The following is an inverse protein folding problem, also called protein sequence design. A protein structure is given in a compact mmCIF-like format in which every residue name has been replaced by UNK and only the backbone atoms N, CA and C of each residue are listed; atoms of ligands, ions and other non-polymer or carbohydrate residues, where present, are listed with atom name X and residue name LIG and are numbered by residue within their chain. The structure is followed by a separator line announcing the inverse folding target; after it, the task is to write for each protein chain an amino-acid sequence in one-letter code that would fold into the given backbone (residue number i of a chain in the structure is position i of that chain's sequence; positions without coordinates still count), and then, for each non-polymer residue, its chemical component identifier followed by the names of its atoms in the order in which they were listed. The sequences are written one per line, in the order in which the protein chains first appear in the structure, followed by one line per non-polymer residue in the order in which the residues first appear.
data_IF_040395456297
#
_entry.id   IF_040395456297
#
_cell.length_a   1.000
_cell.length_b   1.000
_cell.length_c   1.000
_cell.angle_alpha   90.00
_cell.angle_beta   90.00
_cell.angle_gamma   90.00
#
_symmetry.space_group_name_H-M   'P 1'
#
loop_
_entity.id
_entity.type
_entity.pdbx_description
1 polymer ?
#
# COMPACT_ATOMS: atom_id res chain seq x y z
N UNK A 1 3.41 -2.09 -20.78
CA UNK A 1 2.00 -3.31 -20.52
C UNK A 1 0.60 -3.87 -21.59
N UNK A 2 1.22 -4.75 -21.42
CA UNK A 2 0.26 -5.50 -22.77
C UNK A 2 -1.05 -5.71 -21.93
N UNK A 3 -1.25 -6.01 -21.03
CA UNK A 3 -2.25 -6.61 -20.45
C UNK A 3 -4.33 -6.40 -20.42
N UNK A 4 -4.08 -4.94 -20.47
CA UNK A 4 -5.22 -4.53 -21.03
C UNK A 4 -6.05 -4.41 -22.34
N UNK A 5 -5.20 -4.77 -23.91
CA UNK A 5 -4.60 -4.56 -25.15
C UNK A 5 -6.60 -4.99 -25.60
N UNK A 6 -6.34 -6.33 -24.89
CA UNK A 6 -8.03 -7.37 -25.68
C UNK A 6 -9.14 -7.03 -24.29
N UNK A 7 -8.99 -5.90 -23.69
CA UNK A 7 -10.04 -6.21 -22.46
C UNK A 7 -11.27 -5.29 -22.79
N UNK A 8 -12.43 -5.02 -22.55
CA UNK A 8 -13.35 -4.83 -22.93
C UNK A 8 -13.43 -3.63 -22.11
N UNK A 9 -14.03 -2.41 -22.38
CA UNK A 9 -14.38 -0.99 -21.88
C UNK A 9 -15.13 -0.79 -20.74
N UNK A 10 -16.00 -1.31 -20.79
CA UNK A 10 -17.23 -1.71 -20.22
C UNK A 10 -16.89 -2.47 -18.67
N UNK A 11 -15.81 -2.82 -18.51
CA UNK A 11 -15.00 -3.19 -17.00
C UNK A 11 -15.95 -2.42 -15.93
N UNK A 12 -16.48 -2.92 -14.74
CA UNK A 12 -16.53 -2.38 -13.62
C UNK A 12 -16.55 -2.16 -12.79
N UNK A 13 -15.67 -3.82 -12.35
CA UNK A 13 -14.46 -3.60 -11.34
C UNK A 13 -13.31 -4.56 -11.78
N UNK A 14 -12.08 -4.02 -11.36
CA UNK A 14 -11.12 -4.28 -11.52
C UNK A 14 -10.13 -4.35 -10.08
N UNK A 15 -9.43 -5.81 -10.06
CA UNK A 15 -8.46 -5.85 -8.64
C UNK A 15 -7.46 -6.52 -9.36
N UNK A 16 -6.22 -6.10 -8.72
CA UNK A 16 -4.92 -6.11 -9.21
C UNK A 16 -4.24 -6.75 -8.31
N UNK A 17 -3.62 -7.91 -7.72
CA UNK A 17 -3.28 -7.78 -6.42
C UNK A 17 -1.58 -8.28 -6.70
N UNK A 18 -0.76 -8.25 -6.24
CA UNK A 18 0.69 -8.90 -5.96
C UNK A 18 1.43 -8.02 -6.98
N UNK A 19 0.77 -6.55 -7.10
CA UNK A 19 1.33 -5.61 -7.78
C UNK A 19 3.42 -5.09 -7.72
N UNK A 20 4.27 -5.04 -8.51
CA UNK A 20 5.76 -4.53 -7.99
C UNK A 20 5.35 -3.05 -7.38
N UNK A 21 4.73 -2.37 -7.67
CA UNK A 21 4.35 -1.07 -7.46
C UNK A 21 2.98 -0.39 -8.00
N UNK A 22 2.34 0.38 -7.30
CA UNK A 22 1.18 0.97 -8.05
C UNK A 22 2.02 2.60 -8.11
N UNK A 23 2.01 2.94 -9.81
CA UNK A 23 2.35 4.31 -10.09
C UNK A 23 1.30 5.31 -10.73
N UNK A 24 1.39 6.31 -11.07
CA UNK A 24 0.66 7.27 -11.82
C UNK A 24 0.72 6.54 -13.16
N UNK A 25 1.56 5.69 -13.87
CA UNK A 25 1.33 5.24 -15.15
C UNK A 25 0.60 4.11 -15.48
N UNK A 26 0.57 3.43 -14.26
CA UNK A 26 -0.91 2.25 -13.53
C UNK A 26 -1.89 2.91 -13.44
N UNK A 27 -2.29 3.53 -12.68
CA UNK A 27 -3.61 4.35 -12.86
C UNK A 27 -4.18 5.04 -13.76
N UNK A 28 -3.37 5.77 -14.35
CA UNK A 28 -3.31 6.15 -15.52
C UNK A 28 -3.78 5.81 -17.20
N UNK A 29 -3.30 4.19 -16.73
CA UNK A 29 -3.85 3.25 -17.85
C UNK A 29 -5.11 2.90 -17.75
N UNK A 30 -5.39 2.09 -16.43
CA UNK A 30 -6.76 1.52 -15.87
C UNK A 30 -7.84 2.54 -16.08
N UNK A 31 -7.54 4.13 -15.71
CA UNK A 31 -8.47 5.34 -15.62
C UNK A 31 -8.95 5.80 -17.21
N UNK A 32 -7.90 5.56 -17.86
CA UNK A 32 -8.24 5.70 -19.79
C UNK A 32 -9.46 4.61 -20.20
N UNK A 33 -8.41 3.05 -19.72
CA UNK A 33 -9.10 2.45 -20.46
C UNK A 33 -10.19 1.90 -20.21
N UNK A 34 -10.85 1.75 -19.24
CA UNK A 34 -12.06 1.57 -18.73
C UNK A 34 -12.58 2.45 -17.62
N UNK A 35 -13.09 3.66 -18.28
CA UNK A 35 -13.79 4.71 -17.94
C UNK A 35 -14.81 4.62 -16.85
N UNK A 36 -15.84 3.24 -17.05
CA UNK A 36 -16.82 2.67 -16.43
C UNK A 36 -16.55 1.67 -14.86
N UNK A 37 -15.41 2.01 -14.69
CA UNK A 37 -15.36 1.46 -13.44
C UNK A 37 -15.63 1.93 -12.29
N UNK A 38 -16.11 1.11 -11.62
CA UNK A 38 -17.12 1.28 -10.21
C UNK A 38 -16.07 0.94 -9.54
N UNK A 39 -15.56 0.20 -8.69
CA UNK A 39 -14.50 -0.64 -8.16
C UNK A 39 -12.84 -0.82 -8.62
N UNK A 40 -12.09 0.35 -8.28
CA UNK A 40 -10.87 -0.26 -8.47
C UNK A 40 -9.94 -0.52 -7.08
N UNK A 41 -9.14 -1.72 -7.16
CA UNK A 41 -8.67 -2.31 -6.15
C UNK A 41 -6.99 -2.64 -6.81
N UNK A 42 -6.02 -2.23 -6.18
CA UNK A 42 -4.76 -1.96 -6.53
C UNK A 42 -4.16 -2.64 -5.12
N UNK A 43 -2.92 -3.73 -5.38
CA UNK A 43 -2.70 -3.91 -4.12
C UNK A 43 -0.90 -4.16 -4.73
N UNK A 44 0.00 -4.25 -4.11
CA UNK A 44 1.71 -4.61 -3.68
C UNK A 44 1.76 -5.25 -2.40
N UNK A 45 0.85 -4.63 -1.41
CA UNK A 45 1.43 -5.78 -0.47
C UNK A 45 1.24 -7.10 -0.05
N UNK A 46 0.96 -7.63 -1.09
CA UNK A 46 0.25 -9.23 -1.23
C UNK A 46 1.76 -9.98 -1.47
N UNK A 47 2.52 -9.24 -2.19
CA UNK A 47 3.57 -9.16 -2.22
C UNK A 47 4.72 -9.45 -0.99
N UNK A 48 4.30 -9.07 0.31
CA UNK A 48 4.73 -9.12 1.21
C UNK A 48 4.73 -10.79 2.20
N UNK A 49 6.08 -11.62 1.96
CA UNK A 49 5.49 -12.76 2.39
C UNK A 49 6.06 -12.78 3.81
N UNK A 50 4.84 -12.63 4.83
CA UNK A 50 4.46 -12.14 6.14
C UNK A 50 4.51 -14.06 6.65
N UNK A 51 4.23 -14.80 6.19
CA UNK A 51 3.80 -15.96 7.04
C UNK A 51 4.85 -17.23 6.78
N UNK A 52 6.39 -16.95 5.61
CA UNK A 52 7.44 -17.72 5.71
C UNK A 52 8.17 -17.76 6.88
N UNK A 53 9.18 -16.58 6.89
CA UNK A 53 10.05 -16.92 7.82
C UNK A 53 10.61 -14.77 7.31
N UNK A 54 11.41 -14.59 8.73
CA UNK A 54 12.28 -13.32 8.56
C UNK A 54 12.77 -12.73 7.83
N UNK A 55 13.88 -13.41 6.81
CA UNK A 55 14.33 -13.52 6.06
C UNK A 55 13.94 -13.22 4.58
N UNK A 56 12.66 -14.24 4.33
CA UNK A 56 11.45 -14.34 3.13
C UNK A 56 10.93 -12.73 3.39
N UNK A 57 10.38 -12.71 4.41
CA UNK A 57 9.65 -11.14 4.93
C UNK A 57 10.54 -10.23 4.33
N UNK A 58 12.01 -9.93 4.88
CA UNK A 58 12.87 -9.02 4.46
C UNK A 58 13.39 -8.88 3.24
N UNK A 59 13.27 -9.78 2.23
CA UNK A 59 13.79 -10.15 0.96
C UNK A 59 12.80 -9.32 0.42
N UNK A 60 11.34 -10.27 0.44
CA UNK A 60 10.35 -9.94 -0.15
C UNK A 60 9.96 -8.04 -0.44
N UNK A 61 10.05 -7.60 0.97
CA UNK A 61 10.10 -6.18 1.08
C UNK A 61 10.77 -5.29 0.07
N UNK A 62 12.15 -5.67 -0.31
CA UNK A 62 12.55 -5.04 -1.36
C UNK A 62 12.51 -5.19 -2.58
N UNK A 63 11.51 -6.42 -2.81
CA UNK A 63 10.77 -6.92 -4.35
C UNK A 63 9.75 -5.76 -4.99
N UNK A 64 8.88 -4.98 -3.59
CA UNK A 64 7.76 -4.43 -3.64
C UNK A 64 8.24 -2.72 -3.23
N UNK A 65 7.27 -1.59 -4.22
CA UNK A 65 7.51 -0.14 -3.85
C UNK A 65 6.28 -0.21 -3.39
N UNK A 66 5.76 -0.68 -1.99
CA UNK A 66 4.93 -0.41 -1.27
C UNK A 66 4.52 0.39 -0.28
N UNK A 67 5.41 1.25 -0.01
CA UNK A 67 5.42 2.15 0.76
C UNK A 67 5.98 3.77 0.36
N UNK A 68 5.43 4.68 -0.87
CA UNK A 68 6.03 5.22 -1.87
C UNK A 68 6.23 6.47 -1.14
N UNK A 69 6.37 7.11 0.24
CA UNK A 69 7.11 8.13 0.70
C UNK A 69 8.23 7.74 1.91
N UNK A 70 8.89 8.54 1.54
CA UNK A 70 9.66 9.58 0.84
C UNK A 70 10.06 9.61 -0.83
N UNK A 71 9.96 7.83 -0.69
CA UNK A 71 11.05 7.18 -1.45
C UNK A 71 10.89 7.46 -2.96
N UNK A 72 9.38 7.08 -3.71
CA UNK A 72 8.96 7.50 -5.16
C UNK A 72 8.19 8.93 -4.61
N UNK A 73 7.60 9.65 -3.85
CA UNK A 73 6.91 10.99 -4.19
C UNK A 73 7.55 11.03 -2.87
N UNK A 74 8.03 12.55 -2.64
CA UNK A 74 8.77 13.28 -1.61
C UNK A 74 7.86 13.66 -0.33
N UNK A 75 6.41 13.72 -0.69
CA UNK A 75 5.53 14.11 0.39
C UNK A 75 3.97 13.48 -0.11
N UNK A 76 3.54 13.23 0.52
CA UNK A 76 1.99 13.52 0.37
C UNK A 76 1.20 13.92 -0.43
N UNK A 77 1.22 15.64 -0.11
CA UNK A 77 0.54 16.55 -1.11
C UNK A 77 1.06 16.27 -2.66
N UNK A 78 2.37 15.39 -2.90
CA UNK A 78 2.48 15.56 -3.91
C UNK A 78 1.91 13.78 -4.87
N UNK A 79 1.88 12.73 -3.90
CA UNK A 79 1.28 11.72 -4.21
C UNK A 79 -0.05 12.01 -4.09
N UNK A 80 -0.79 12.76 -3.74
CA UNK A 80 -2.13 13.28 -4.13
C UNK A 80 -2.59 13.85 -5.28
N UNK A 81 -1.57 14.66 -5.44
CA UNK A 81 -1.75 15.33 -6.65
C UNK A 81 -1.60 14.94 -8.15
N UNK A 82 -0.77 13.69 -7.79
CA UNK A 82 -0.46 12.62 -9.29
C UNK A 82 -1.90 11.95 -9.43
N UNK A 83 -2.05 11.58 -8.11
CA UNK A 83 -3.03 10.43 -8.31
C UNK A 83 -4.38 10.94 -8.83
N UNK A 84 -5.33 12.05 -8.06
CA UNK A 84 -6.04 13.03 -8.03
C UNK A 84 -6.04 12.61 -9.81
N UNK A 85 -4.71 13.62 -10.35
CA UNK A 85 -4.89 14.01 -12.05
C UNK A 85 -5.40 12.46 -12.40
N UNK A 86 -5.11 11.65 -12.19
CA UNK A 86 -5.23 10.05 -13.04
C UNK A 86 -6.33 9.67 -12.70
N UNK A 87 -7.31 9.93 -11.20
CA UNK A 87 -8.30 9.08 -11.31
C UNK A 87 -9.70 10.11 -11.47
N UNK A 88 -9.40 11.15 -12.03
CA UNK A 88 -10.21 12.33 -12.52
C UNK A 88 -10.96 11.70 -13.56
N UNK A 89 -10.98 10.65 -14.87
CA UNK A 89 -11.40 10.47 -15.72
C UNK A 89 -12.78 9.55 -15.40
N UNK A 90 -12.35 9.12 -14.19
CA UNK A 90 -13.57 7.37 -13.77
C UNK A 90 -14.47 8.05 -12.88
N UNK A 91 -15.44 9.08 -13.38
CA UNK A 91 -16.70 9.52 -13.12
C UNK A 91 -17.63 8.72 -12.19
N UNK A 92 -17.32 7.43 -12.34
CA UNK A 92 -18.16 6.36 -11.41
C UNK A 92 -17.44 5.46 -10.40
N UNK A 93 -16.44 5.61 -10.24
CA UNK A 93 -15.44 5.39 -9.16
C UNK A 93 -16.65 5.38 -7.73
N UNK A 94 -16.86 4.20 -6.89
CA UNK A 94 -17.06 4.47 -5.82
C UNK A 94 -16.47 3.88 -5.04
N UNK A 95 -15.74 2.99 -4.72
CA UNK A 95 -14.68 2.07 -4.34
C UNK A 95 -13.46 2.38 -4.65
N UNK A 96 -12.15 2.77 -4.39
CA UNK A 96 -11.00 2.95 -4.06
C UNK A 96 -10.41 1.92 -3.31
N UNK A 97 -9.26 1.10 -3.21
CA UNK A 97 -8.52 0.88 -2.38
C UNK A 97 -7.04 0.47 -2.84
N UNK A 98 -6.23 0.82 -2.25
CA UNK A 98 -4.88 1.33 -3.25
C UNK A 98 -3.68 0.65 -1.67
N UNK A 99 -3.75 -0.64 -2.26
CA UNK A 99 -2.58 -1.32 -1.08
C UNK A 99 -1.39 -1.40 -1.21
N UNK A 100 -1.06 0.08 -1.13
CA UNK A 100 0.37 0.46 -0.04
C UNK A 100 0.04 1.07 1.03
N UNK A 101 1.38 1.34 1.85
CA UNK A 101 1.38 1.88 3.05
C UNK A 101 1.71 3.45 3.11
N UNK A 102 0.89 4.38 3.80
CA UNK A 102 0.83 5.47 3.87
C UNK A 102 2.07 5.71 4.86
N UNK A 103 2.76 5.09 5.92
CA UNK A 103 3.99 5.46 6.59
C UNK A 103 5.20 5.92 5.79
N UNK A 104 5.90 6.22 6.63
CA UNK A 104 7.18 6.54 5.34
C UNK A 104 8.15 5.07 5.06
N UNK A 105 9.09 5.53 4.24
CA UNK A 105 9.33 4.49 3.44
C UNK A 105 10.60 3.58 4.19
N UNK A 106 11.37 4.10 5.45
CA UNK A 106 12.00 3.61 6.45
C UNK A 106 11.52 3.03 7.34
N UNK A 107 10.05 2.59 7.58
CA UNK A 107 9.34 2.07 8.66
C UNK A 107 9.88 0.56 8.40
N UNK A 108 9.16 0.40 7.62
CA UNK A 108 9.87 -0.83 7.75
C UNK A 108 11.02 -1.24 7.96
N UNK A 109 12.33 -0.65 7.32
CA UNK A 109 13.26 -1.43 7.22
C UNK A 109 13.93 -0.95 8.23
N UNK A 110 13.63 0.31 9.04
CA UNK A 110 14.13 0.61 10.59
C UNK A 110 13.39 -0.50 11.71
N UNK A 111 12.50 -0.71 11.35
CA UNK A 111 11.63 -1.92 12.04
C UNK A 111 12.58 -3.26 12.00
N UNK A 112 13.14 -4.03 10.47
CA UNK A 112 13.89 -5.26 10.30
C UNK A 112 15.70 -4.57 11.39
N UNK A 113 15.68 -3.86 10.89
CA UNK A 113 17.19 -3.56 11.59
C UNK A 113 17.21 -3.87 13.30
N UNK A 114 16.19 -2.67 14.01
CA UNK A 114 15.85 -3.21 15.41
C UNK A 114 15.84 -4.30 15.51
N UNK A 115 14.91 -4.64 15.19
CA UNK A 115 14.31 -6.42 15.25
C UNK A 115 15.74 -7.42 14.71
N UNK A 116 16.32 -7.36 14.13
CA UNK A 116 17.64 -7.71 13.91
C UNK A 116 18.19 -8.32 14.40
N UNK A 117 18.28 -7.82 15.71
CA UNK A 117 19.42 -8.00 16.64
C UNK A 117 18.81 -9.30 17.54
N UNK A 118 17.47 -8.64 17.96
CA UNK A 118 17.05 -10.09 18.88
C UNK A 118 16.55 -11.17 17.81
N UNK A 119 16.35 -11.17 17.18
CA UNK A 119 16.13 -12.51 16.10
C UNK A 119 17.12 -13.10 15.81
N UNK A 120 18.35 -12.69 15.38
CA UNK A 120 19.70 -13.02 15.14
C UNK A 120 20.61 -13.54 16.22
N UNK A 121 20.12 -12.87 17.32
CA UNK A 121 20.15 -13.35 18.60
C UNK A 121 20.45 -14.95 19.05
N UNK A 122 18.97 -15.05 18.91
CA UNK A 122 18.44 -16.50 18.95
C UNK A 122 19.43 -17.60 18.83
N UNK A 123 19.81 -18.26 19.35
CA UNK A 123 21.02 -19.62 18.91
C UNK A 123 20.12 -20.82 18.13
N UNK A 124 20.06 -20.99 17.23
CA UNK A 124 19.87 -22.57 16.85
C UNK A 124 18.94 -23.19 17.49
N UNK A 125 17.74 -22.63 17.90
CA UNK A 125 16.09 -23.49 17.72
C UNK A 125 15.74 -23.37 16.35
N UNK A 126 15.54 -24.38 15.09
CA UNK A 126 14.49 -23.97 14.47
C UNK A 126 12.92 -23.17 14.34
N UNK A 127 12.82 -22.81 15.12
CA UNK A 127 11.52 -21.85 15.69
C UNK A 127 11.84 -20.81 15.97
N UNK A 128 11.74 -19.79 14.78
CA UNK A 128 11.71 -18.58 14.76
C UNK A 128 10.62 -18.33 15.72
N UNK A 129 10.03 -17.21 16.46
CA UNK A 129 8.41 -16.72 17.24
C UNK A 129 7.90 -16.69 16.09
N UNK A 130 6.79 -17.56 15.99
CA UNK A 130 6.10 -17.44 14.41
C UNK A 130 5.97 -16.11 13.92
N UNK A 131 6.11 -15.86 13.06
CA UNK A 131 5.16 -14.55 11.80
C UNK A 131 3.87 -14.11 12.71
N UNK A 132 3.35 -12.97 12.62
CA UNK A 132 3.87 -12.03 11.72
C UNK A 132 4.76 -10.90 12.64
N UNK A 133 5.91 -10.34 11.94
CA UNK A 133 6.72 -9.69 12.44
C UNK A 133 6.64 -8.04 11.88
N UNK A 134 5.25 -7.56 11.69
CA UNK A 134 4.82 -6.79 10.91
C UNK A 134 5.13 -5.11 12.33
N UNK A 135 5.80 -3.95 11.51
CA UNK A 135 5.88 -2.82 12.35
C UNK A 135 4.44 -2.44 13.16
N UNK A 136 3.26 -3.33 13.18
CA UNK A 136 1.75 -3.12 13.29
C UNK A 136 1.98 -4.01 15.30
N UNK A 137 3.05 -5.13 14.75
CA UNK A 137 3.35 -5.76 16.46
C UNK A 137 4.31 -4.98 17.24
N UNK A 138 5.24 -4.32 16.57
CA UNK A 138 6.47 -3.68 17.56
C UNK A 138 5.44 -2.74 18.42
N UNK A 139 5.93 -2.39 19.86
CA UNK A 139 5.39 -1.22 20.78
C UNK A 139 6.16 0.22 20.86
N UNK A 140 7.53 0.20 19.69
CA UNK A 140 7.91 0.88 19.77
C UNK A 140 7.76 1.83 18.06
N UNK A 141 7.38 1.02 17.25
CA UNK A 141 6.74 1.52 16.02
C UNK A 141 5.23 1.84 16.00
N UNK A 142 4.87 1.35 16.90
CA UNK A 142 3.12 1.61 17.24
C UNK A 142 3.46 3.30 17.92
N UNK A 143 4.04 3.64 19.02
CA UNK A 143 4.42 4.55 19.49
C UNK A 143 4.97 5.92 18.56
N UNK A 144 5.85 5.27 18.08
CA UNK A 144 6.80 6.26 17.09
C UNK A 144 5.83 7.08 16.05
N UNK A 145 4.87 5.98 14.88
CA UNK A 145 4.86 6.13 13.86
C UNK A 145 3.11 6.27 13.43
N UNK A 146 2.80 5.25 14.15
CA UNK A 146 1.28 4.63 14.35
C UNK A 146 0.31 5.75 14.62
N UNK A 147 0.20 6.94 15.18
CA UNK A 147 -0.65 8.61 14.84
C UNK A 147 -0.46 9.21 13.83
N UNK A 148 0.93 9.40 13.52
CA UNK A 148 0.59 10.13 11.95
C UNK A 148 0.91 9.30 10.96
N UNK A 149 0.79 7.46 10.34
CA UNK A 149 0.17 7.00 9.26
C UNK A 149 -1.16 7.00 9.35
N UNK A 150 -1.95 6.69 10.37
CA UNK A 150 -3.26 6.88 10.25
C UNK A 150 -4.33 8.39 10.33
N UNK A 151 -3.61 9.41 10.72
CA UNK A 151 -3.06 10.56 10.54
C UNK A 151 -3.30 10.56 9.13
N UNK A 152 -2.04 10.87 8.56
CA UNK A 152 -1.94 10.59 6.87
C UNK A 152 -2.68 9.99 6.30
N UNK A 153 -3.36 8.61 6.72
CA UNK A 153 -4.51 8.10 6.25
C UNK A 153 -5.64 8.65 5.72
N UNK A 154 -6.12 9.41 7.34
CA UNK A 154 -7.22 9.86 6.82
C UNK A 154 -7.21 10.88 6.38
N UNK A 155 -6.11 12.04 6.16
CA UNK A 155 -6.16 13.11 5.40
C UNK A 155 -6.12 12.64 3.94
N UNK A 156 -5.48 12.18 3.35
CA UNK A 156 -5.59 11.30 1.74
C UNK A 156 -6.93 10.59 2.04
N UNK A 157 -7.57 9.65 2.37
CA UNK A 157 -9.11 9.58 2.28
C UNK A 157 -9.90 10.75 2.32
N UNK A 158 -9.56 11.61 3.08
CA UNK A 158 -10.69 13.24 2.98
C UNK A 158 -10.41 13.54 1.82
N UNK A 159 -9.48 14.37 1.19
CA UNK A 159 -8.99 14.69 0.21
C UNK A 159 -9.23 13.99 -1.48
N UNK A 160 -9.23 12.48 -1.25
CA UNK A 160 -9.91 11.89 -2.13
C UNK A 160 -11.04 11.54 -2.81
N UNK A 161 -11.93 11.88 -1.34
CA UNK A 161 -13.52 11.70 -1.22
C UNK A 161 -13.75 13.40 -1.32
N UNK A 162 -12.94 14.12 -1.25
CA UNK A 162 -13.62 15.86 -2.02
C UNK A 162 -13.10 15.94 -3.15
N UNK A 163 -12.80 15.31 -3.67
CA UNK A 163 -11.88 15.42 -5.26
C UNK A 163 -12.94 14.59 -6.54
N UNK A 164 -13.04 13.51 -5.59
CA UNK A 164 -13.86 12.31 -6.65
C UNK A 164 -15.32 12.22 -5.96
N UNK A 165 -16.52 12.76 -6.63
CA UNK A 165 -17.68 13.22 -6.25
C UNK A 165 -18.76 11.61 -6.10
N UNK A 166 -18.12 10.72 -6.95
CA UNK A 166 -18.88 9.23 -6.69
C UNK A 166 -18.34 8.37 -5.81
N UNK A 167 -17.36 8.61 -5.23
CA UNK A 167 -16.48 7.82 -4.11
C UNK A 167 -16.83 7.80 -2.83
N UNK A 168 -17.45 6.81 -2.69
CA UNK A 168 -18.35 6.26 -1.34
C UNK A 168 -16.90 5.61 -0.33
N UNK A 169 -16.25 4.63 -0.89
CA UNK A 169 -15.04 3.90 -0.06
C UNK A 169 -13.72 4.23 -0.33
N UNK A 170 -12.79 4.72 0.36
CA UNK A 170 -11.12 5.05 0.09
C UNK A 170 -10.32 3.71 1.12
N UNK A 171 -10.04 2.89 0.31
CA UNK A 171 -9.16 2.31 1.71
C UNK A 171 -7.73 2.24 1.40
N UNK A 172 -6.55 2.23 2.17
CA UNK A 172 -5.32 1.69 2.34
C UNK A 172 -5.00 0.99 2.84
N UNK A 173 -3.95 -0.49 2.71
CA UNK A 173 -3.05 -0.90 3.42
C UNK A 173 -2.36 -0.39 4.54
N UNK A 174 -2.68 -0.79 5.59
CA UNK A 174 -2.09 -0.03 6.89
C UNK A 174 -1.07 -0.93 7.89
N UNK A 175 -0.08 -0.50 7.91
CA UNK A 175 0.68 -1.16 9.29
C UNK A 175 0.35 -0.41 10.80
N UNK A 176 -0.52 0.47 10.56
CA UNK A 176 -1.04 0.33 12.06
C UNK A 176 -2.79 1.22 11.96
N UNK A 177 -3.32 -0.22 11.49
CA UNK A 177 -4.67 -0.44 11.55
C UNK A 177 -5.50 0.30 12.83
N UNK A 178 -6.81 1.03 12.92
CA UNK A 178 -7.79 1.12 13.94
C UNK A 178 -8.15 0.17 14.72
N UNK A 179 -7.63 -0.02 15.73
CA UNK A 179 -8.41 -1.43 16.51
C UNK A 179 -7.58 -3.07 15.83
N UNK A 180 -6.65 -3.27 17.41
CA UNK A 180 -6.46 -4.62 17.18
C UNK A 180 -6.87 -5.46 18.50
#
# INVERSE_FOLDING_TARGET
MLLFKNMTAALTQMKLTHLPRIDSSLLSLAASRFPTLVTLELSCVERLDEHCCWLCFEESSTCCAHSPIPGVYATVDSLLSDFLKVLKPLERLETLFLGIFLSDADVLARHLERCAAVIMASPRTGYYPAPPFGPNKCAVCCAEHGVATRTRELRVKAAIAAAIPSIQSVGFSSWFPLGQ
#
